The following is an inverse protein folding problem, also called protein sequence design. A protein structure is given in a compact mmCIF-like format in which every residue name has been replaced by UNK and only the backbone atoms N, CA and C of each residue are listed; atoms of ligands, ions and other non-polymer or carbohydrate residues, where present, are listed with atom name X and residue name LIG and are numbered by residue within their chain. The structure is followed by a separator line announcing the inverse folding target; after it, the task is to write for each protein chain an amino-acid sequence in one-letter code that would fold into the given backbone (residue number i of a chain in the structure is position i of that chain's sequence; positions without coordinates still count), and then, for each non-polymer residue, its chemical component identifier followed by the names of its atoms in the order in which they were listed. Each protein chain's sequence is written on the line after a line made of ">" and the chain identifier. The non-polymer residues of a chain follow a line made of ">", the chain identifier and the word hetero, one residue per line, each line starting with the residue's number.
data_IF_089415170950
#
_entry.id   IF_089415170950
#
_cell.length_a   1.000
_cell.length_b   1.000
_cell.length_c   1.000
_cell.angle_alpha   90.00
_cell.angle_beta   90.00
_cell.angle_gamma   90.00
#
_symmetry.space_group_name_H-M   'P 1'
#
loop_
_entity.id
_entity.type
_entity.pdbx_description
1 polymer ?
#
# COMPACT_ATOMS: atom_id res chain seq x y z
N UNK A 1 17.46 -2.39 33.46
CA UNK A 1 16.60 -3.28 34.08
C UNK A 1 15.15 -2.97 34.29
N UNK A 2 15.02 -2.23 32.84
CA UNK A 2 13.66 -2.10 32.65
C UNK A 2 13.18 -2.41 31.77
N UNK A 3 13.82 -3.58 30.78
CA UNK A 3 13.31 -4.37 29.58
C UNK A 3 12.69 -5.31 30.28
N UNK A 4 12.98 -5.96 30.91
CA UNK A 4 12.03 -6.94 31.53
C UNK A 4 10.68 -6.88 32.00
N UNK A 5 10.11 -6.07 32.39
CA UNK A 5 8.87 -6.04 33.13
C UNK A 5 8.05 -5.84 32.21
N UNK A 6 7.83 -5.30 31.10
CA UNK A 6 6.90 -5.07 30.29
C UNK A 6 6.30 -6.58 29.36
N UNK A 7 7.02 -7.69 29.02
CA UNK A 7 6.64 -8.69 28.39
C UNK A 7 5.15 -9.65 28.71
N UNK A 8 5.12 -9.49 29.67
CA UNK A 8 3.82 -10.28 30.11
C UNK A 8 2.49 -10.03 30.01
N UNK A 9 1.89 -9.08 29.22
CA UNK A 9 0.76 -8.47 29.04
C UNK A 9 -0.05 -9.01 27.45
N UNK A 10 -1.16 -10.28 28.13
CA UNK A 10 -1.99 -10.65 27.58
C UNK A 10 -2.78 -9.77 27.06
N UNK A 11 -2.87 -9.61 25.34
CA UNK A 11 -3.26 -8.87 24.38
C UNK A 11 -4.50 -8.07 24.62
N UNK A 12 -5.79 -8.82 25.62
CA UNK A 12 -6.97 -8.52 25.98
C UNK A 12 -6.89 -6.94 27.08
N UNK A 13 -5.29 -7.27 28.13
CA UNK A 13 -5.27 -5.68 29.10
C UNK A 13 -4.16 -5.06 28.07
N UNK A 14 -4.04 -5.14 27.48
CA UNK A 14 -3.22 -4.04 26.81
C UNK A 14 -3.51 -3.04 26.54
N UNK A 15 -4.50 -3.18 25.14
CA UNK A 15 -5.66 -2.01 24.65
C UNK A 15 -6.10 -1.53 25.46
N UNK A 16 -6.94 -1.78 26.67
CA UNK A 16 -7.12 -0.67 27.74
C UNK A 16 -6.19 0.00 28.12
N UNK A 17 -4.82 0.22 27.88
CA UNK A 17 -3.85 0.94 28.31
C UNK A 17 -3.06 1.51 27.75
N UNK A 18 -3.27 1.63 26.16
CA UNK A 18 -2.09 1.92 25.45
C UNK A 18 -2.74 3.33 25.34
N UNK A 19 -1.20 4.42 25.95
CA UNK A 19 -1.21 5.92 26.29
C UNK A 19 -0.38 6.48 24.93
N UNK A 20 0.39 5.89 24.16
CA UNK A 20 0.70 6.01 23.10
C UNK A 20 2.39 5.52 22.93
N UNK A 21 3.12 5.66 22.12
CA UNK A 21 4.56 5.61 22.13
C UNK A 21 5.78 5.98 23.04
N UNK A 22 5.71 5.74 23.91
CA UNK A 22 7.01 5.87 24.44
C UNK A 22 8.57 5.87 24.04
N UNK A 23 8.87 5.49 23.22
CA UNK A 23 10.05 5.09 22.68
C UNK A 23 9.74 4.31 21.36
N UNK A 24 11.04 3.72 20.73
CA UNK A 24 11.09 3.37 19.15
C UNK A 24 10.76 1.80 19.43
N UNK A 25 11.35 0.76 20.40
CA UNK A 25 11.30 -0.07 20.84
C UNK A 25 9.75 -0.26 21.04
N UNK A 26 9.13 0.18 21.73
CA UNK A 26 7.38 0.22 21.55
C UNK A 26 6.53 0.32 20.39
N UNK A 27 7.28 0.96 19.27
CA UNK A 27 6.94 1.05 17.84
C UNK A 27 7.09 0.00 17.22
N UNK A 28 8.34 -0.66 17.32
CA UNK A 28 8.90 -1.79 16.89
C UNK A 28 8.25 -3.36 17.17
N UNK A 29 7.97 -3.44 18.65
CA UNK A 29 6.74 -4.41 18.96
C UNK A 29 5.39 -3.90 18.41
N UNK A 30 5.02 -3.03 18.54
CA UNK A 30 3.48 -2.68 17.91
C UNK A 30 3.36 -3.48 16.47
N UNK A 31 4.41 -2.86 15.72
CA UNK A 31 4.67 -3.58 14.44
C UNK A 31 5.10 -5.04 14.00
N UNK A 32 6.07 -5.61 15.04
CA UNK A 32 5.98 -7.10 14.88
C UNK A 32 4.90 -7.81 15.75
N UNK A 33 3.94 -7.71 16.99
CA UNK A 33 3.61 -8.26 17.59
C UNK A 33 2.08 -8.09 17.36
N UNK A 34 1.64 -6.95 16.69
CA UNK A 34 0.01 -6.51 16.47
C UNK A 34 -0.43 -7.46 15.44
N UNK A 35 -0.77 -8.29 15.70
CA UNK A 35 -2.04 -9.18 14.39
C UNK A 35 -3.47 -8.62 14.09
N UNK A 36 -4.11 -8.07 15.09
CA UNK A 36 -5.19 -7.46 14.88
C UNK A 36 -5.28 -6.11 14.27
N UNK A 37 -5.27 -6.19 12.94
CA UNK A 37 -5.35 -4.48 12.48
C UNK A 37 -5.91 -3.60 13.14
N UNK A 38 -7.81 -3.73 13.71
CA UNK A 38 -8.39 -2.38 14.30
C UNK A 38 -7.18 -2.27 15.58
N UNK A 39 -6.56 -2.71 15.83
CA UNK A 39 -5.60 -2.83 17.21
C UNK A 39 -4.50 -1.69 17.38
N UNK A 40 -4.04 -2.39 16.16
CA UNK A 40 -3.03 -2.12 14.89
C UNK A 40 -3.51 -0.32 14.41
N UNK A 41 -4.06 -0.03 14.00
CA UNK A 41 -4.88 1.23 13.56
C UNK A 41 -5.17 2.35 14.24
N UNK A 42 -5.45 1.90 15.59
CA UNK A 42 -5.62 3.09 16.61
C UNK A 42 -4.27 3.54 17.34
N UNK A 43 -3.65 2.13 17.50
CA UNK A 43 -1.94 2.59 17.76
C UNK A 43 -1.61 2.82 16.78
N UNK A 44 -1.48 3.40 15.62
CA UNK A 44 -0.54 3.44 14.28
C UNK A 44 -0.99 4.88 14.50
N UNK A 45 -2.25 5.72 14.95
CA UNK A 45 -2.59 7.19 15.26
C UNK A 45 -2.08 8.20 16.43
N UNK A 46 -1.66 7.28 17.45
CA UNK A 46 -0.93 7.67 18.43
C UNK A 46 0.55 8.62 18.21
N UNK A 47 0.81 7.43 16.73
CA UNK A 47 1.96 8.47 17.08
C UNK A 47 2.22 9.82 15.71
N UNK A 48 1.02 10.16 16.03
CA UNK A 48 0.90 11.76 15.50
C UNK A 48 0.89 12.26 16.92
N UNK A 49 0.41 11.67 17.95
CA UNK A 49 0.62 12.31 19.08
C UNK A 49 1.72 12.35 20.03
N UNK A 50 2.49 11.42 19.13
CA UNK A 50 3.89 11.40 20.29
C UNK A 50 4.89 12.38 20.48
N UNK A 51 5.17 12.43 21.66
CA UNK A 51 6.27 13.31 21.85
C UNK A 51 7.34 13.48 20.89
N UNK A 52 7.76 15.12 20.75
CA UNK A 52 8.67 15.51 19.16
C UNK A 52 9.94 14.19 19.48
N UNK A 53 10.48 13.65 20.70
CA UNK A 53 12.56 12.92 20.01
C UNK A 53 11.24 11.42 20.00
N UNK A 54 10.29 11.38 20.12
CA UNK A 54 9.70 9.50 19.59
C UNK A 54 9.25 9.79 18.42
N UNK A 55 8.93 10.77 17.91
CA UNK A 55 8.45 11.09 16.52
C UNK A 55 9.93 11.40 15.61
N UNK A 56 10.43 12.34 15.71
CA UNK A 56 11.79 12.98 15.03
C UNK A 56 12.74 11.05 15.00
N UNK A 57 12.78 10.41 16.29
CA UNK A 57 13.72 9.18 15.68
C UNK A 57 12.90 8.02 15.19
N UNK A 58 11.33 8.20 15.27
CA UNK A 58 10.65 7.35 14.42
C UNK A 58 10.59 7.04 13.12
N UNK A 59 10.08 8.22 12.54
CA UNK A 59 9.84 8.71 11.18
C UNK A 59 10.50 8.52 10.44
N UNK A 60 11.84 8.86 10.54
CA UNK A 60 13.79 8.25 9.53
C UNK A 60 13.67 6.74 9.52
N UNK A 61 13.09 5.97 10.81
CA UNK A 61 13.42 4.62 10.70
C UNK A 61 12.38 3.79 9.84
N UNK A 62 10.99 4.44 10.06
CA UNK A 62 9.96 3.97 9.34
C UNK A 62 10.01 4.06 8.11
N UNK A 63 10.63 5.03 7.39
CA UNK A 63 10.75 5.08 5.85
C UNK A 63 12.11 4.07 5.77
N UNK A 64 12.70 3.76 6.55
CA UNK A 64 13.95 2.85 6.06
C UNK A 64 12.99 1.30 5.86
N UNK A 65 12.69 0.58 6.93
CA UNK A 65 11.88 0.39 7.09
C UNK A 65 10.18 -0.11 5.86
N UNK A 66 10.13 0.77 4.82
CA UNK A 66 9.40 0.45 3.73
C UNK A 66 10.01 -0.60 2.94
N UNK A 67 11.65 -1.22 3.12
CA UNK A 67 12.62 -1.68 1.95
C UNK A 67 12.59 -3.49 2.81
N UNK A 68 11.87 -3.18 3.98
CA UNK A 68 12.36 -4.45 4.87
C UNK A 68 12.12 -5.65 4.25
N UNK A 69 12.33 -6.86 4.62
CA UNK A 69 12.64 -8.22 3.76
C UNK A 69 11.34 -8.90 4.21
N UNK A 70 10.95 -8.41 5.29
CA UNK A 70 9.27 -8.96 6.26
C UNK A 70 8.18 -8.05 5.11
N UNK A 71 7.24 -8.65 5.01
CA UNK A 71 5.93 -8.19 4.43
C UNK A 71 5.34 -7.34 5.19
N UNK A 72 5.23 -7.87 6.80
CA UNK A 72 4.15 -7.39 7.29
C UNK A 72 4.95 -6.05 8.03
N UNK A 73 6.04 -5.80 8.18
CA UNK A 73 6.80 -5.10 8.55
C UNK A 73 6.53 -3.69 8.01
N UNK A 74 7.15 -4.43 6.58
CA UNK A 74 6.86 -3.06 5.41
C UNK A 74 5.25 -2.40 5.41
N UNK A 75 4.21 -3.41 5.76
CA UNK A 75 2.79 -3.08 5.36
C UNK A 75 2.57 -2.00 6.84
N UNK A 76 3.22 -2.52 7.53
CA UNK A 76 3.05 -2.07 9.31
C UNK A 76 3.55 -0.64 9.26
N UNK A 77 4.86 -0.27 8.73
CA UNK A 77 5.32 0.78 9.13
C UNK A 77 4.75 1.51 7.94
N UNK A 78 4.49 1.32 6.42
CA UNK A 78 3.88 2.18 5.59
C UNK A 78 2.56 3.04 6.52
N UNK A 79 1.54 2.38 6.74
CA UNK A 79 0.58 2.79 7.82
C UNK A 79 0.80 3.71 8.81
N UNK A 80 1.89 3.48 9.57
CA UNK A 80 2.19 4.26 10.87
C UNK A 80 2.92 5.73 9.75
N UNK A 81 3.38 5.36 8.83
CA UNK A 81 4.09 6.47 8.37
C UNK A 81 2.83 7.23 7.42
N UNK A 82 1.46 6.45 7.13
CA UNK A 82 0.47 7.69 6.33
C UNK A 82 -0.21 8.08 7.38
N UNK A 83 -0.18 7.71 8.60
CA UNK A 83 -0.86 8.32 9.92
C UNK A 83 0.16 9.66 10.13
N UNK A 84 1.48 9.18 10.81
CA UNK A 84 1.94 10.59 10.72
C UNK A 84 2.07 11.64 9.85
N UNK A 85 2.02 11.17 8.07
CA UNK A 85 1.37 12.01 7.14
C UNK A 85 0.06 13.10 7.65
N UNK A 86 -0.81 12.99 8.28
CA UNK A 86 -1.65 14.11 9.63
C UNK A 86 -0.88 15.18 9.93
N UNK A 87 0.51 14.78 10.69
CA UNK A 87 0.55 16.26 11.33
C UNK A 87 1.84 16.93 10.40
N UNK A 88 1.97 17.82 10.89
CA UNK A 88 2.45 19.17 9.97
C UNK A 88 4.11 19.14 10.69
N UNK A 89 4.53 18.16 11.39
CA UNK A 89 6.16 17.94 12.11
C UNK A 89 6.47 17.18 10.48
N UNK A 90 5.21 15.81 9.90
CA UNK A 90 5.99 15.68 8.65
C UNK A 90 6.44 16.05 7.52
N UNK A 91 6.35 17.55 7.48
CA UNK A 91 6.65 17.94 6.50
C UNK A 91 8.46 18.01 6.01
N UNK A 92 9.05 17.64 7.19
CA UNK A 92 10.62 17.76 7.06
C UNK A 92 11.11 16.22 6.29
N UNK A 93 9.84 15.95 6.39
CA UNK A 93 10.81 13.55 5.70
C UNK A 93 9.64 13.60 4.63
N UNK A 94 9.02 14.75 4.14
CA UNK A 94 7.87 14.31 3.19
C UNK A 94 8.07 14.10 1.68
N UNK A 95 9.36 14.39 1.41
CA UNK A 95 10.38 14.07 0.26
C UNK A 95 10.44 12.73 0.04
N UNK A 96 11.78 12.39 1.54
CA UNK A 96 12.42 11.10 1.33
C UNK A 96 11.06 10.04 1.71
N UNK A 97 9.82 10.11 2.11
CA UNK A 97 9.23 9.38 2.19
C UNK A 97 8.33 9.34 0.71
N UNK A 98 7.77 10.08 -0.10
CA UNK A 98 8.00 9.92 -1.54
C UNK A 98 8.27 8.97 -2.18
N UNK A 99 10.16 9.99 -2.03
CA UNK A 99 11.10 8.20 -2.60
C UNK A 99 10.93 6.95 -2.16
N UNK A 100 11.26 6.74 -1.13
CA UNK A 100 11.14 5.61 -0.30
C UNK A 100 9.87 4.47 -0.54
N UNK A 101 8.75 5.28 -0.55
CA UNK A 101 7.30 4.75 -0.68
C UNK A 101 7.33 3.87 -2.27
N UNK A 102 8.21 4.43 -3.13
CA UNK A 102 8.43 3.42 -4.44
C UNK A 102 8.66 2.00 -4.47
N UNK A 103 9.60 1.78 -3.18
CA UNK A 103 10.37 0.31 -2.85
C UNK A 103 8.77 -0.43 -2.54
N UNK A 104 7.66 -0.29 -2.40
CA UNK A 104 6.58 -1.06 -1.87
C UNK A 104 6.14 -1.62 -2.98
N UNK A 105 6.45 -0.42 -4.76
CA UNK A 105 5.92 -1.29 -5.74
C UNK A 105 6.50 -2.68 -6.22
N UNK A 106 7.90 -2.97 -5.90
CA UNK A 106 8.74 -4.03 -6.21
C UNK A 106 8.64 -4.90 -5.45
N UNK A 107 7.60 -4.85 -4.53
CA UNK A 107 7.53 -6.10 -3.66
C UNK A 107 6.27 -7.04 -3.53
N UNK A 108 6.35 -8.36 -3.98
CA UNK A 108 5.15 -8.74 -4.60
C UNK A 108 3.95 -9.11 -3.45
N UNK A 109 4.48 -8.97 -1.86
CA UNK A 109 3.32 -9.41 -1.29
C UNK A 109 2.56 -8.39 -0.69
N UNK A 110 2.17 -6.95 -0.35
CA UNK A 110 2.05 -5.87 -0.21
C UNK A 110 0.56 -5.95 -0.20
N UNK A 111 -0.43 -6.27 1.21
CA UNK A 111 -1.28 -6.88 0.89
C UNK A 111 -1.87 -5.36 0.33
N UNK A 112 -1.50 -4.70 0.87
CA UNK A 112 -2.15 -3.31 0.89
C UNK A 112 -2.39 -2.24 -0.34
N UNK A 113 -1.94 -3.01 -1.39
CA UNK A 113 -1.76 -2.49 -3.04
C UNK A 113 -3.24 -1.71 -2.99
N UNK A 114 -4.12 -2.59 -2.58
CA UNK A 114 -6.19 -1.93 -2.41
C UNK A 114 -5.99 -0.15 -2.27
N UNK A 115 -4.98 0.22 -1.04
CA UNK A 115 -5.01 1.49 -0.54
C UNK A 115 -4.40 1.79 -1.33
N UNK A 116 -2.37 1.59 -1.77
CA UNK A 116 -1.54 1.91 -1.95
C UNK A 116 -1.40 2.64 -3.71
N UNK A 117 -2.15 1.57 -4.61
CA UNK A 117 -2.44 2.59 -5.81
C UNK A 117 -3.31 3.72 -5.75
N UNK A 118 -4.03 3.78 -5.14
CA UNK A 118 -5.36 4.68 -5.15
C UNK A 118 -4.21 5.63 -4.71
N UNK A 119 -3.89 5.76 -3.14
CA UNK A 119 -2.96 6.71 -3.03
C UNK A 119 -1.65 7.35 -3.63
N UNK A 120 -1.39 6.72 -4.40
CA UNK A 120 -0.49 7.10 -5.39
C UNK A 120 -0.79 8.31 -6.31
N UNK A 121 -2.06 8.17 -6.54
CA UNK A 121 -3.11 8.38 -7.67
C UNK A 121 -3.70 10.18 -7.28
N UNK A 122 -4.05 9.79 -5.99
CA UNK A 122 -4.12 11.18 -5.21
C UNK A 122 -2.99 11.98 -4.94
N UNK A 123 -2.05 11.63 -4.55
CA UNK A 123 -0.96 12.21 -4.40
C UNK A 123 0.04 12.88 -6.20
N UNK A 124 -0.65 12.20 -7.45
CA UNK A 124 -0.18 12.66 -8.43
C UNK A 124 0.97 12.37 -8.54
N UNK A 125 1.48 11.09 -8.12
CA UNK A 125 3.26 10.48 -7.83
C UNK A 125 3.37 10.11 -9.38
N UNK A 126 3.85 10.85 -10.32
CA UNK A 126 3.92 10.08 -11.54
C UNK A 126 5.63 10.16 -12.20
N UNK A 127 6.06 9.73 -10.83
CA UNK A 127 7.98 9.84 -11.11
C UNK A 127 8.51 8.48 -12.20
N UNK A 128 9.53 8.68 -12.89
CA UNK A 128 9.89 7.77 -13.42
C UNK A 128 9.86 6.27 -12.71
N UNK A 129 10.65 6.37 -11.95
CA UNK A 129 10.28 5.29 -10.78
C UNK A 129 8.99 4.03 -10.45
N UNK A 130 8.17 5.21 -10.40
CA UNK A 130 6.75 4.55 -10.03
C UNK A 130 6.57 4.22 -11.10
N UNK A 131 6.57 5.23 -12.36
CA UNK A 131 6.03 4.76 -13.48
C UNK A 131 6.45 3.03 -14.00
N UNK A 132 7.64 2.89 -13.66
CA UNK A 132 8.67 1.59 -14.04
C UNK A 132 7.90 0.74 -13.29
N UNK A 133 8.11 1.00 -11.93
CA UNK A 133 7.38 -0.07 -10.80
C UNK A 133 5.76 -0.32 -11.77
N UNK A 134 5.04 0.49 -11.52
CA UNK A 134 3.51 0.26 -12.05
C UNK A 134 3.42 -0.52 -13.68
N UNK A 135 4.23 -0.32 -14.36
CA UNK A 135 4.65 -1.08 -15.47
C UNK A 135 5.21 -2.61 -15.63
N UNK A 136 6.43 -2.69 -14.69
CA UNK A 136 6.32 -3.97 -14.23
C UNK A 136 5.17 -4.57 -13.69
N UNK A 137 4.66 -4.54 -12.85
CA UNK A 137 3.44 -4.49 -11.95
C UNK A 137 2.51 -5.13 -12.85
N UNK A 138 1.98 -4.58 -13.75
CA UNK A 138 1.32 -4.42 -14.73
C UNK A 138 1.55 -5.90 -15.24
N UNK A 139 2.64 -5.89 -15.87
CA UNK A 139 3.00 -6.59 -17.18
C UNK A 139 2.80 -8.53 -16.27
N UNK A 140 2.73 -8.87 -14.59
CA UNK A 140 2.65 -9.48 -14.10
C UNK A 140 1.56 -10.59 -14.63
N UNK A 141 1.69 -11.70 -15.19
CA UNK A 141 0.37 -12.55 -15.26
C UNK A 141 -0.05 -13.31 -13.58
N UNK A 142 0.61 -13.44 -13.48
CA UNK A 142 0.42 -13.79 -11.93
C UNK A 142 -0.05 -12.93 -10.45
N UNK A 143 0.18 -11.41 -11.00
CA UNK A 143 0.25 -10.80 -9.93
C UNK A 143 -1.47 -10.25 -9.77
N UNK A 144 -1.88 -10.67 -8.58
CA UNK A 144 -3.27 -10.29 -8.61
C UNK A 144 -3.97 -8.99 -8.49
N UNK A 145 -2.54 -7.93 -8.70
CA UNK A 145 -3.17 -6.72 -8.70
C UNK A 145 -2.40 -5.76 -9.94
N UNK A 146 -1.96 -6.74 -10.92
CA UNK A 146 -1.89 -6.06 -12.13
C UNK A 146 -2.71 -5.47 -12.96
N UNK A 147 -3.83 -5.79 -13.29
CA UNK A 147 -4.99 -5.11 -13.69
C UNK A 147 -5.35 -3.69 -13.12
N UNK A 148 -5.55 -3.59 -11.56
CA UNK A 148 -5.03 -2.19 -10.80
C UNK A 148 -4.08 -1.31 -10.90
N UNK A 149 -3.11 -1.95 -11.08
CA UNK A 149 -1.45 -1.42 -11.94
C UNK A 149 -1.48 -0.33 -12.89
N UNK A 150 -1.80 -1.36 -14.10
CA UNK A 150 -2.69 -0.69 -15.41
C UNK A 150 -3.56 0.48 -15.05
N UNK A 151 -4.71 0.61 -14.23
CA UNK A 151 -5.72 1.53 -14.05
C UNK A 151 -4.87 2.74 -13.06
N UNK A 152 -4.27 2.20 -12.77
CA UNK A 152 -3.29 3.59 -11.85
C UNK A 152 -2.26 3.54 -12.89
N UNK A 153 -1.75 3.34 -13.68
CA UNK A 153 -1.01 4.10 -14.57
C UNK A 153 -1.46 5.07 -15.39
N UNK A 154 -2.89 4.33 -16.21
CA UNK A 154 -3.62 5.24 -16.88
C UNK A 154 -4.22 6.63 -16.17
N UNK A 155 -4.34 6.36 -14.98
CA UNK A 155 -4.83 7.60 -14.17
C UNK A 155 -4.12 8.54 -14.11
N UNK A 156 -2.27 8.14 -14.17
CA UNK A 156 -1.20 9.13 -13.37
C UNK A 156 -0.84 9.65 -14.90
N UNK A 157 -1.04 8.71 -16.10
CA UNK A 157 -0.42 9.11 -17.33
C UNK A 157 -1.57 8.87 -18.20
N UNK A 158 -2.83 9.94 -18.59
CA UNK A 158 -3.76 9.29 -19.26
C UNK A 158 -3.66 8.73 -21.21
N UNK A 159 -2.34 9.27 -21.37
CA UNK A 159 -1.70 8.92 -22.86
C UNK A 159 -1.18 7.70 -22.64
N UNK A 160 -1.06 6.72 -21.94
CA UNK A 160 -0.50 5.39 -21.93
C UNK A 160 -2.03 4.23 -22.24
N UNK A 161 -1.68 4.20 -23.07
CA UNK A 161 -2.48 2.90 -24.11
C UNK A 161 -2.23 1.40 -22.93
N UNK A 162 -3.31 1.40 -22.21
CA UNK A 162 -3.53 0.31 -21.30
C UNK A 162 -3.95 -1.18 -21.84
N UNK A 163 -4.97 -0.62 -23.11
CA UNK A 163 -6.27 -1.78 -23.43
C UNK A 163 -5.39 -2.72 -23.99
N UNK A 164 -4.54 -2.75 -24.75
CA UNK A 164 -4.28 -3.91 -25.18
C UNK A 164 -3.59 -5.31 -24.06
N UNK A 165 -3.29 -4.78 -22.79
CA UNK A 165 -2.39 -5.44 -21.75
C UNK A 165 -4.04 -5.71 -20.95
N UNK A 166 -5.01 -5.23 -21.15
CA UNK A 166 -5.94 -5.73 -20.50
C UNK A 166 -6.83 -6.76 -21.11
N UNK A 167 -6.79 -6.48 -22.21
CA UNK A 167 -7.09 -7.76 -23.55
C UNK A 167 -6.82 -9.02 -23.30
N UNK A 168 -5.38 -8.83 -22.83
CA UNK A 168 -4.32 -9.84 -23.04
C UNK A 168 -4.99 -10.57 -21.46
N UNK A 169 -4.76 -9.90 -20.49
CA UNK A 169 -4.74 -11.03 -18.92
C UNK A 169 -6.50 -11.08 -18.98
N UNK A 170 -7.32 -10.83 -19.97
CA UNK A 170 -8.91 -11.65 -20.25
C UNK A 170 -8.14 -12.79 -20.92
N UNK A 171 -7.43 -12.65 -21.77
CA UNK A 171 -7.40 -13.69 -22.68
C UNK A 171 -6.71 -15.01 -21.97
N UNK A 172 -5.73 -15.02 -20.82
CA UNK A 172 -4.72 -15.57 -19.90
C UNK A 172 -5.96 -15.85 -18.84
N UNK A 173 -7.28 -15.39 -18.65
CA UNK A 173 -7.98 -15.68 -17.73
C UNK A 173 -7.43 -15.72 -16.09
N UNK A 174 -6.68 -14.47 -16.01
CA UNK A 174 -5.99 -13.60 -15.05
C UNK A 174 -7.11 -14.12 -13.75
N UNK A 175 -6.74 -13.93 -12.38
CA UNK A 175 -7.80 -14.13 -11.99
C UNK A 175 -8.52 -13.05 -11.07
N UNK A 176 -8.32 -11.82 -11.90
CA UNK A 176 -9.40 -11.09 -12.01
C UNK A 176 -10.03 -10.44 -13.19
N UNK A 177 -9.72 -10.96 -14.46
CA UNK A 177 -10.38 -11.12 -15.30
C UNK A 177 -11.91 -10.75 -15.70
N UNK A 178 -13.02 -11.03 -14.83
CA UNK A 178 -14.01 -10.55 -14.98
C UNK A 178 -14.37 -8.93 -14.55
N UNK A 179 -13.44 -8.70 -13.10
CA UNK A 179 -13.52 -7.34 -13.02
C UNK A 179 -13.27 -6.33 -13.95
N UNK A 180 -12.19 -6.71 -15.06
CA UNK A 180 -11.70 -5.98 -15.95
C UNK A 180 -12.37 -5.50 -17.43
N UNK A 181 -13.39 -6.69 -16.94
CA UNK A 181 -15.00 -6.62 -18.37
C UNK A 181 -15.33 -5.08 -18.44
N UNK A 182 -15.96 -5.49 -17.23
CA UNK A 182 -16.77 -4.00 -16.46
C UNK A 182 -16.14 -2.79 -16.46
N UNK A 183 -14.43 -2.76 -16.85
CA UNK A 183 -13.42 -1.41 -16.95
C UNK A 183 -13.62 -1.59 -17.77
N UNK A 184 -13.41 -2.24 -19.18
CA UNK A 184 -12.98 -2.14 -20.42
C UNK A 184 -13.39 -0.99 -21.11
N UNK A 185 -14.78 -0.45 -21.30
CA UNK A 185 -15.48 0.61 -21.89
C UNK A 185 -14.83 2.03 -21.74
N UNK A 186 -13.93 2.33 -20.93
CA UNK A 186 -13.15 2.99 -20.10
C UNK A 186 -11.96 3.62 -20.83
N UNK A 187 -11.37 2.21 -21.53
CA UNK A 187 -10.11 2.09 -22.26
C UNK A 187 -10.42 1.89 -23.91
N UNK A 188 -11.62 1.39 -24.07
CA UNK A 188 -11.58 0.43 -25.60
C UNK A 188 -13.03 1.46 -26.38
N UNK A 189 -13.33 1.36 -27.78
CA UNK A 189 -14.36 1.99 -28.04
C UNK A 189 -15.49 0.76 -27.33
N UNK A 190 -16.81 1.82 -27.61
CA UNK A 190 -17.88 1.00 -26.71
C UNK A 190 -18.00 -0.14 -27.31
N UNK A 191 -18.56 -0.21 -28.63
CA UNK A 191 -18.76 -1.43 -29.65
C UNK A 191 -17.58 -2.29 -29.20
N UNK A 192 -16.35 -2.78 -29.38
CA UNK A 192 -15.18 -3.35 -28.79
C UNK A 192 -15.36 -3.69 -27.38
N UNK A 193 -15.63 -3.07 -26.42
CA UNK A 193 -15.46 -3.25 -25.02
C UNK A 193 -16.58 -4.46 -25.26
N UNK A 194 -18.30 -4.33 -25.58
CA UNK A 194 -19.54 -5.00 -25.80
C UNK A 194 -19.04 -6.40 -26.44
N UNK A 195 -18.31 -6.41 -27.31
CA UNK A 195 -17.82 -7.68 -28.24
C UNK A 195 -17.33 -8.72 -27.47
N UNK A 196 -16.08 -8.01 -26.39
CA UNK A 196 -15.42 -8.93 -25.59
C UNK A 196 -16.19 -9.62 -24.50
N UNK A 197 -17.09 -8.32 -23.82
CA UNK A 197 -17.78 -8.85 -22.44
C UNK A 197 -18.88 -9.96 -23.02
N UNK A 198 -19.23 -10.16 -23.86
CA UNK A 198 -20.02 -10.80 -24.68
C UNK A 198 -19.90 -12.23 -25.00
N UNK A 199 -18.57 -12.20 -25.67
CA UNK A 199 -17.05 -13.52 -25.68
C UNK A 199 -17.09 -13.76 -24.22
N UNK A 200 -16.73 -13.44 -23.37
CA UNK A 200 -16.33 -13.59 -22.29
C UNK A 200 -17.78 -14.16 -21.32
N UNK A 201 -19.17 -13.66 -21.41
CA UNK A 201 -19.97 -13.71 -20.20
C UNK A 201 -20.29 -15.27 -19.89
N UNK A 202 -19.75 -15.03 -18.21
CA UNK A 202 -20.59 -15.97 -17.40
C UNK A 202 -21.34 -17.25 -17.90
N UNK A 203 -21.36 -18.14 -18.43
CA UNK A 203 -22.94 -19.33 -18.41
C UNK A 203 -22.96 -19.30 -19.86
N UNK A 204 -21.93 -19.45 -20.78
CA UNK A 204 -21.72 -20.03 -22.02
C UNK A 204 -20.88 -20.92 -22.08
#
# INVERSE_FOLDING_TARGET
>A
MRLLRRISRTWRATWRTFDGYDDWEEIVWGIDNVGFYQVFEEQAKSLTGADDTVYHDAVPRLIVMLDDEEPLRRQNAWRLLQCASESPRFAAYEEEYRRSVVALLHHPSVRAYNKFLPWLVEQKLSTPEVLAGLRERMMGNDDAYAPQAAYTLAELVPTVDIAPRLLELIEQKHPRWESILHRLPNYLPADEAERVFEANRPGR
#
